data_IF_500938893993
#
_entry.id   IF_500938893993
#
_cell.length_a   1.000
_cell.length_b   1.000
_cell.length_c   1.000
_cell.angle_alpha   90.00
_cell.angle_beta   90.00
_cell.angle_gamma   90.00
#
_symmetry.space_group_name_H-M   'P 1'
#
loop_
_entity.id
_entity.type
_entity.pdbx_description
1 polymer ?
#
# COMPACT_ATOMS: atom_id res chain seq x y z
N UNK A 1 1.42 16.27 11.27
CA UNK A 1 2.28 14.97 11.75
C UNK A 1 1.46 13.52 11.68
N UNK A 2 0.63 13.90 12.96
CA UNK A 2 0.31 12.09 13.29
C UNK A 2 -0.78 12.07 12.66
N UNK A 3 -1.65 12.70 11.84
CA UNK A 3 -2.49 12.21 10.66
C UNK A 3 -1.73 11.66 9.27
N UNK A 4 -0.52 12.21 9.13
CA UNK A 4 0.75 11.25 7.94
C UNK A 4 0.77 10.09 8.57
N UNK A 5 1.43 9.84 9.18
CA UNK A 5 2.07 9.11 9.85
C UNK A 5 1.38 7.92 10.11
N UNK A 6 -0.31 7.78 10.64
CA UNK A 6 -1.35 7.04 10.90
C UNK A 6 -1.82 6.45 9.56
N UNK A 7 -1.58 7.41 8.52
CA UNK A 7 -2.17 7.01 7.05
C UNK A 7 -1.60 5.97 6.42
N UNK A 8 0.08 6.57 6.95
CA UNK A 8 1.22 5.90 6.08
C UNK A 8 1.60 4.36 6.96
N UNK A 9 0.99 3.94 7.74
CA UNK A 9 1.40 2.97 8.72
C UNK A 9 0.15 2.02 8.60
N UNK A 10 -1.31 2.69 8.25
CA UNK A 10 -2.75 2.10 7.95
C UNK A 10 -2.26 1.65 6.13
N UNK A 11 -1.67 2.21 5.78
CA UNK A 11 -1.20 1.55 3.93
C UNK A 11 0.04 0.40 4.17
N UNK A 12 0.89 0.82 4.82
CA UNK A 12 1.56 -0.16 4.74
C UNK A 12 1.24 -1.92 5.20
N UNK A 13 0.14 -1.43 6.50
CA UNK A 13 -0.45 -2.63 7.00
C UNK A 13 -1.15 -3.10 5.76
N UNK A 14 -2.03 -2.86 5.35
CA UNK A 14 -2.76 -2.63 3.70
C UNK A 14 -1.29 -3.50 2.68
N UNK A 15 -0.82 -2.95 2.32
CA UNK A 15 0.31 -3.32 1.51
C UNK A 15 1.11 -4.54 2.10
N UNK A 16 1.29 -4.49 3.23
CA UNK A 16 2.20 -5.92 3.27
C UNK A 16 1.00 -7.39 2.94
N UNK A 17 -0.54 -7.04 3.90
CA UNK A 17 -1.33 -8.13 3.86
C UNK A 17 -1.35 -8.54 2.24
N UNK A 18 -1.85 -7.33 1.45
CA UNK A 18 -1.93 -7.93 0.14
C UNK A 18 0.22 -8.23 -0.59
N UNK A 19 0.43 -8.24 -0.50
CA UNK A 19 1.65 -8.65 -0.86
C UNK A 19 1.63 -10.18 -0.42
N UNK A 20 1.45 -10.22 1.02
CA UNK A 20 1.61 -11.76 1.49
C UNK A 20 0.64 -12.54 0.94
N UNK A 21 -0.49 -11.83 0.53
CA UNK A 21 -1.09 -13.04 0.24
C UNK A 21 -1.43 -13.32 -0.95
N UNK A 22 -1.13 -12.46 -2.22
CA UNK A 22 -0.24 -13.02 -3.37
C UNK A 22 0.36 -13.92 -3.70
N UNK A 23 1.48 -13.71 -2.38
CA UNK A 23 2.68 -14.89 -2.65
C UNK A 23 2.51 -16.26 -2.21
N UNK A 24 1.83 -16.08 -0.94
CA UNK A 24 1.62 -16.81 -0.02
C UNK A 24 0.14 -17.82 -0.45
N UNK A 25 -1.10 -17.20 -0.35
CA UNK A 25 -2.40 -17.31 -0.70
C UNK A 25 -3.07 -17.27 -1.48
N UNK A 26 -2.79 -17.44 -2.78
CA UNK A 26 -3.04 -16.71 -4.04
C UNK A 26 -4.54 -16.57 -4.27
N UNK A 27 -5.51 -17.81 -3.65
CA UNK A 27 -6.94 -18.24 -4.02
C UNK A 27 -7.40 -17.65 -3.10
N UNK A 28 -6.97 -17.20 -2.14
CA UNK A 28 -8.27 -16.38 -1.17
C UNK A 28 -8.61 -14.75 -1.97
N UNK A 29 -7.91 -14.49 -3.04
CA UNK A 29 -8.76 -13.27 -3.94
C UNK A 29 -9.96 -13.58 -4.14
N UNK A 30 -10.74 -14.79 -4.46
CA UNK A 30 -11.52 -15.14 -4.97
C UNK A 30 -12.69 -15.45 -4.08
N UNK A 31 -12.36 -15.45 -2.49
CA UNK A 31 -12.89 -16.24 -1.52
C UNK A 31 -13.27 -15.27 -0.60
N UNK A 32 -12.47 -13.54 -0.39
CA UNK A 32 -12.25 -13.51 0.87
C UNK A 32 -12.56 -11.66 0.17
N UNK A 33 -14.04 -10.89 0.49
CA UNK A 33 -14.15 -9.95 -0.14
C UNK A 33 -13.54 -8.77 0.60
N UNK A 34 -12.67 -9.14 1.80
CA UNK A 34 -11.97 -8.11 2.46
C UNK A 34 -10.60 -7.72 1.75
N UNK A 35 -10.25 -8.72 1.49
CA UNK A 35 -9.18 -8.40 0.53
C UNK A 35 -9.68 -7.22 -0.60
N UNK A 36 -10.29 -7.65 -1.22
CA UNK A 36 -10.78 -6.94 -2.30
C UNK A 36 -11.04 -5.33 -1.64
N UNK A 37 -11.78 -5.11 -0.82
CA UNK A 37 -12.21 -3.63 -0.51
C UNK A 37 -10.83 -2.99 0.31
N UNK A 38 -9.74 -4.13 0.68
CA UNK A 38 -8.28 -3.53 0.80
C UNK A 38 -7.75 -2.66 -0.57
N UNK A 39 -7.59 -3.43 -1.57
CA UNK A 39 -7.18 -3.55 -2.60
C UNK A 39 -7.99 -2.09 -2.94
N UNK A 40 -9.01 -2.07 -3.05
CA UNK A 40 -10.14 -0.63 -3.73
C UNK A 40 -9.58 0.55 -2.85
N UNK A 41 -9.19 0.41 -1.48
CA UNK A 41 -8.76 1.59 -0.40
C UNK A 41 -6.97 1.69 -0.82
N UNK A 42 -6.21 0.46 -1.27
CA UNK A 42 -4.74 1.13 -1.62
C UNK A 42 -4.80 1.66 -2.97
N UNK A 43 -6.15 1.14 -3.81
CA UNK A 43 -5.86 1.81 -5.44
C UNK A 43 -6.08 3.12 -5.13
N UNK A 44 -7.11 3.19 -4.68
CA UNK A 44 -8.02 4.87 -4.05
C UNK A 44 -6.62 5.62 -3.68
N UNK A 45 -5.93 4.75 -2.63
CA UNK A 45 -5.34 6.14 -2.14
C UNK A 45 -4.13 6.09 -2.90
N UNK A 46 -3.27 5.43 -4.23
CA UNK A 46 -2.28 5.39 -4.79
C UNK A 46 -2.65 6.73 -6.11
N UNK A 47 -3.89 6.70 -6.40
CA UNK A 47 -4.84 7.28 -7.75
C UNK A 47 -5.08 8.40 -7.16
N UNK A 48 -5.67 8.79 -6.12
CA UNK A 48 -6.22 10.23 -5.71
C UNK A 48 -5.06 11.28 -5.07
N UNK A 49 -3.76 11.08 -5.51
CA UNK A 49 -3.08 11.94 -5.60
C UNK A 49 -1.99 11.95 -3.95
N UNK A 50 -3.04 11.83 -2.74
CA UNK A 50 -2.82 11.39 -1.76
C UNK A 50 -1.45 10.39 -1.47
N UNK A 51 -1.05 9.26 -1.98
CA UNK A 51 0.31 8.37 -2.15
C UNK A 51 1.44 9.77 -2.42
N UNK A 52 1.24 10.09 -3.64
CA UNK A 52 2.49 11.21 -4.45
C UNK A 52 2.51 12.48 -2.92
N UNK A 53 1.65 12.81 -2.09
CA UNK A 53 2.07 13.65 -1.65
C UNK A 53 2.67 13.23 -0.10
N UNK A 54 2.61 12.31 0.25
CA UNK A 54 3.15 11.24 1.39
C UNK A 54 4.54 10.67 1.14
N UNK A 55 4.38 10.43 -0.12
CA UNK A 55 6.32 10.00 -1.11
C UNK A 55 6.96 11.71 -1.15
N UNK A 56 6.07 12.60 -1.48
CA UNK A 56 6.89 13.96 -1.53
C UNK A 56 7.40 13.80 0.04
N UNK A 57 6.72 13.88 1.20
CA UNK A 57 6.99 13.82 2.04
C UNK A 57 8.44 13.32 2.63
N UNK A 58 8.03 12.09 2.29
CA UNK A 58 9.63 10.58 2.48
C UNK A 58 11.02 11.42 1.77
N UNK A 59 10.41 11.95 0.85
CA UNK A 59 11.96 12.36 0.14
C UNK A 59 12.27 13.63 0.90
N UNK A 60 11.59 14.59 1.27
CA UNK A 60 12.18 15.67 1.82
C UNK A 60 12.29 15.36 3.06
N UNK A 61 12.37 13.95 3.80
CA UNK A 61 13.14 13.59 4.71
C UNK A 61 12.28 14.00 6.11
N UNK A 62 10.68 14.18 5.87
CA UNK A 62 10.17 14.55 6.73
C UNK A 62 8.95 13.38 7.68
N UNK A 63 10.16 12.16 7.47
CA UNK A 63 9.30 11.28 7.83
C UNK A 63 10.34 10.28 9.30
N UNK A 64 9.35 9.79 10.25
CA UNK A 64 10.68 9.53 11.08
C UNK A 64 11.75 8.22 10.46
N UNK A 65 12.69 8.03 10.61
CA UNK A 65 13.44 7.09 9.87
C UNK A 65 13.42 5.97 10.64
N UNK A 66 12.43 5.43 11.13
CA UNK A 66 11.95 4.21 12.18
C UNK A 66 10.96 3.32 11.20
N UNK A 67 10.12 4.51 10.53
CA UNK A 67 8.50 4.43 9.80
C UNK A 67 8.89 3.42 8.97
N UNK A 68 8.25 2.23 8.84
CA UNK A 68 8.07 1.72 7.44
C UNK A 68 7.37 2.53 6.48
N UNK A 69 8.26 2.41 5.37
CA UNK A 69 7.62 2.92 4.02
C UNK A 69 7.69 2.00 3.25
N UNK A 70 7.38 1.00 2.68
CA UNK A 70 7.41 -0.18 1.55
C UNK A 70 5.98 0.70 0.84
N UNK A 71 5.24 0.94 1.06
CA UNK A 71 3.64 1.35 0.55
C UNK A 71 4.36 2.68 -0.15
N UNK A 72 5.33 2.99 0.17
CA UNK A 72 6.13 4.64 -0.66
C UNK A 72 6.60 4.21 -1.82
N UNK A 73 7.44 2.53 -1.80
CA UNK A 73 8.12 2.91 -2.84
C UNK A 73 7.56 2.50 -4.17
N UNK A 74 7.92 3.51 -4.92
CA UNK A 74 7.11 3.70 -6.21
C UNK A 74 6.78 1.79 -6.87
N UNK A 75 8.26 1.52 -6.89
CA UNK A 75 8.32 0.36 -7.76
C UNK A 75 7.67 -0.95 -6.80
N UNK A 76 7.17 -1.03 -5.45
CA UNK A 76 7.11 -1.51 -4.82
C UNK A 76 5.41 -1.62 -5.15
N UNK A 77 4.80 -0.66 -5.05
CA UNK A 77 2.88 -0.66 -5.18
C UNK A 77 2.57 -1.00 -6.85
N UNK A 78 3.92 -0.45 -7.39
CA UNK A 78 4.05 -0.69 -9.26
C UNK A 78 3.31 -2.37 -9.40
N UNK A 79 4.60 -2.96 -8.71
CA UNK A 79 4.63 -4.35 -9.28
C UNK A 79 3.29 -5.16 -8.38
N UNK A 80 3.41 -4.35 -7.43
CA UNK A 80 1.74 -5.55 -6.60
C UNK A 80 0.67 -5.02 -6.89
N UNK A 81 0.11 -4.42 -7.53
CA UNK A 81 -1.15 -4.32 -8.45
C UNK A 81 -0.40 -4.60 -9.39
N UNK A 82 0.54 -4.43 -10.15
CA UNK A 82 0.57 -5.36 -11.48
C UNK A 82 0.37 -6.80 -11.79
N UNK A 83 0.96 -7.67 -10.59
CA UNK A 83 0.84 -9.07 -10.03
C UNK A 83 -1.04 -9.28 -10.16
N UNK A 84 -1.72 -8.44 -8.95
CA UNK A 84 -2.79 -8.58 -8.88
C UNK A 84 -3.63 -8.39 -9.95
N UNK A 85 -3.76 -7.61 -10.91
CA UNK A 85 -3.99 -7.46 -12.17
C UNK A 85 -3.94 -8.92 -13.27
N UNK A 86 -2.68 -9.11 -12.86
CA UNK A 86 -2.99 -10.52 -14.18
C UNK A 86 -4.10 -11.95 -13.30
N UNK A 87 -3.81 -11.77 -13.02
CA UNK A 87 -5.00 -12.74 -12.03
C UNK A 87 -6.13 -12.77 -12.58
#
# INVERSE_FOLDING_TARGET
MKILINRIQQMEKIFDQLQDTVKNAPDLWDEDDSLREKLRMLIEYYESGQWLKDYESDERGELPSDLKRGVLSQDGIYHLLSEIEQR
#
